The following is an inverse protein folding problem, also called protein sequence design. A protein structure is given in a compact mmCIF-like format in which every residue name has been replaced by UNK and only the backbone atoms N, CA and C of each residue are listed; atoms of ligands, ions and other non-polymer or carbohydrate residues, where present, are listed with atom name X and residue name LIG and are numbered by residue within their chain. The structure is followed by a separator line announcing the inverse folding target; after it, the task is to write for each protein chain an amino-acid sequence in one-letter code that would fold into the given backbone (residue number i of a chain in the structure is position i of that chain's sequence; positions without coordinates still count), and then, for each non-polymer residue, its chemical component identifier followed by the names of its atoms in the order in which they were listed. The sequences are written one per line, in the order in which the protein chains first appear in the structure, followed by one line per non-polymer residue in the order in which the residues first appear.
data_IF_056001454521
#
_entry.id   IF_056001454521
#
_cell.length_a   1.000
_cell.length_b   1.000
_cell.length_c   1.000
_cell.angle_alpha   90.00
_cell.angle_beta   90.00
_cell.angle_gamma   90.00
#
_symmetry.space_group_name_H-M   'P 1'
#
loop_
_entity.id
_entity.type
_entity.pdbx_description
1 polymer ?
#
# COMPACT_ATOMS: atom_id res chain seq x y z
N UNK A 1 -61.32 -49.34 1.98
CA UNK A 1 -59.57 -49.01 1.20
C UNK A 1 -60.44 -47.49 0.86
N UNK A 2 -61.38 -47.86 0.63
CA UNK A 2 -61.65 -46.68 -0.76
C UNK A 2 -62.12 -45.24 0.35
N UNK A 3 -62.52 -45.51 1.54
CA UNK A 3 -63.39 -44.73 2.59
C UNK A 3 -62.12 -43.67 3.42
N UNK A 4 -60.62 -44.71 3.51
CA UNK A 4 -59.92 -44.10 4.24
C UNK A 4 -59.15 -42.71 3.34
N UNK A 5 -59.17 -43.09 1.89
CA UNK A 5 -58.13 -42.44 1.49
C UNK A 5 -59.30 -40.58 1.22
N UNK A 6 -60.64 -40.79 1.24
CA UNK A 6 -61.30 -39.64 1.24
C UNK A 6 -61.47 -38.63 2.33
N UNK A 7 -61.29 -39.58 3.80
CA UNK A 7 -60.59 -38.74 5.08
C UNK A 7 -59.44 -38.09 4.75
N UNK A 8 -58.36 -39.01 4.84
CA UNK A 8 -56.63 -38.29 4.08
C UNK A 8 -57.07 -37.24 3.26
N UNK A 9 -57.40 -37.30 2.26
CA UNK A 9 -57.53 -35.92 0.97
C UNK A 9 -57.86 -34.95 1.84
N UNK A 10 -59.25 -35.15 2.36
CA UNK A 10 -60.17 -33.95 3.24
C UNK A 10 -59.51 -33.42 4.13
N UNK A 11 -58.32 -34.16 4.72
CA UNK A 11 -57.81 -33.98 6.29
C UNK A 11 -56.38 -33.14 5.42
N UNK A 12 -55.72 -33.66 4.47
CA UNK A 12 -54.53 -32.88 3.86
C UNK A 12 -55.28 -31.02 3.30
N UNK A 13 -56.39 -31.25 2.84
CA UNK A 13 -57.26 -29.80 1.93
C UNK A 13 -57.27 -29.06 3.26
N UNK A 14 -57.72 -29.75 4.43
CA UNK A 14 -58.12 -28.48 5.97
C UNK A 14 -56.76 -28.11 6.26
N UNK A 15 -55.46 -29.20 6.18
CA UNK A 15 -54.44 -29.06 6.46
C UNK A 15 -53.58 -27.91 6.00
N UNK A 16 -53.69 -28.18 4.33
CA UNK A 16 -53.04 -27.14 3.37
C UNK A 16 -53.62 -25.93 3.28
N UNK A 17 -55.16 -25.34 3.52
CA UNK A 17 -55.54 -24.27 4.04
C UNK A 17 -54.78 -23.96 5.44
N UNK A 18 -54.66 -24.77 6.49
CA UNK A 18 -54.46 -24.16 7.85
C UNK A 18 -52.68 -23.65 7.79
N UNK A 19 -52.01 -24.07 7.30
CA UNK A 19 -50.32 -23.78 6.93
C UNK A 19 -50.63 -22.71 5.47
N UNK A 20 -51.32 -22.88 4.59
CA UNK A 20 -51.37 -21.29 3.66
C UNK A 20 -52.26 -20.59 4.64
N UNK A 21 -51.81 -20.04 6.09
CA UNK A 21 -52.49 -18.95 6.54
C UNK A 21 -51.54 -17.97 5.58
N UNK A 22 -51.69 -17.03 4.16
CA UNK A 22 -50.70 -15.91 4.29
C UNK A 22 -50.00 -15.44 4.41
N UNK A 23 -48.60 -15.87 4.21
CA UNK A 23 -47.21 -14.84 4.69
C UNK A 23 -47.58 -13.93 3.63
N UNK A 24 -48.48 -12.71 4.58
CA UNK A 24 -48.86 -11.73 4.01
C UNK A 24 -47.80 -11.23 3.29
N UNK A 25 -47.82 -10.72 1.83
CA UNK A 25 -46.05 -10.16 1.24
C UNK A 25 -46.04 -9.08 2.46
N UNK A 26 -44.61 -8.94 2.53
CA UNK A 26 -43.75 -8.37 3.37
C UNK A 26 -44.23 -7.05 3.33
N UNK A 27 -44.65 -6.28 4.22
CA UNK A 27 -45.57 -5.02 4.17
C UNK A 27 -44.30 -3.70 3.28
N UNK A 28 -42.94 -4.36 3.89
CA UNK A 28 -41.95 -3.13 3.29
C UNK A 28 -41.80 -3.86 1.78
N UNK A 29 -41.83 -4.83 1.63
CA UNK A 29 -41.34 -5.25 -0.25
C UNK A 29 -42.90 -4.57 -0.82
N UNK A 30 -43.90 -4.76 -0.07
CA UNK A 30 -45.39 -3.95 -0.71
C UNK A 30 -45.01 -2.23 -0.82
N UNK A 31 -44.67 -1.89 -0.16
CA UNK A 31 -44.31 -0.55 0.11
C UNK A 31 -42.91 -0.51 -0.92
N UNK A 32 -42.17 -1.09 -1.30
CA UNK A 32 -41.23 -0.81 -2.33
C UNK A 32 -41.50 -0.91 -3.63
N UNK A 33 -42.41 -1.98 -4.00
CA UNK A 33 -43.03 -2.25 -5.46
C UNK A 33 -43.78 -0.72 -5.88
N UNK A 34 -44.48 -0.13 -4.56
CA UNK A 34 -45.34 1.11 -4.99
C UNK A 34 -44.56 2.05 -4.93
N UNK A 35 -43.80 2.30 -4.30
CA UNK A 35 -42.86 3.61 -4.73
C UNK A 35 -41.98 3.21 -5.78
N UNK A 36 -41.75 2.38 -6.92
CA UNK A 36 -41.13 1.86 -7.86
C UNK A 36 -41.97 2.27 -9.08
N UNK A 37 -43.62 2.14 -8.92
CA UNK A 37 -44.41 2.39 -9.71
C UNK A 37 -44.82 3.75 -9.40
N UNK A 38 -44.54 4.74 -8.56
CA UNK A 38 -44.36 5.82 -8.32
C UNK A 38 -45.51 6.21 -7.57
N UNK A 39 -46.05 5.20 -6.19
CA UNK A 39 -47.28 5.71 -5.90
C UNK A 39 -46.58 5.60 -4.09
N UNK A 40 -46.03 7.32 -4.12
CA UNK A 40 -45.31 7.64 -3.01
C UNK A 40 -46.24 7.21 -1.74
N UNK A 41 -47.75 8.24 -1.52
CA UNK A 41 -48.08 8.21 -0.74
C UNK A 41 -48.87 6.85 0.51
N UNK A 42 -49.38 5.57 -0.56
CA UNK A 42 -49.32 4.42 -0.32
C UNK A 42 -47.81 4.07 0.27
N UNK A 43 -47.01 3.67 -0.26
CA UNK A 43 -45.42 3.56 0.04
C UNK A 43 -44.86 3.93 1.68
N UNK A 44 -45.59 5.38 1.75
CA UNK A 44 -44.83 5.84 2.89
C UNK A 44 -46.04 5.85 4.05
N UNK A 45 -47.38 5.74 3.88
CA UNK A 45 -47.87 4.87 4.81
C UNK A 45 -47.75 3.69 5.54
N UNK A 46 -47.51 2.37 4.23
CA UNK A 46 -47.22 0.99 4.75
C UNK A 46 -45.60 1.08 5.61
N UNK A 47 -44.83 2.03 5.20
CA UNK A 47 -43.72 2.56 5.78
C UNK A 47 -44.18 3.26 7.17
N UNK A 48 -44.46 3.53 7.09
CA UNK A 48 -45.09 4.51 8.66
C UNK A 48 -45.52 3.17 9.62
N UNK A 49 -46.54 2.58 9.04
CA UNK A 49 -47.29 1.89 10.01
C UNK A 49 -45.90 0.39 10.44
N UNK A 50 -45.10 0.07 9.44
CA UNK A 50 -44.00 -0.65 10.06
C UNK A 50 -43.23 -0.25 10.98
N UNK A 51 -42.96 1.35 10.78
CA UNK A 51 -42.06 2.02 11.86
C UNK A 51 -42.86 1.78 13.93
N UNK A 52 -44.39 2.58 13.38
CA UNK A 52 -44.62 2.36 14.44
C UNK A 52 -45.07 0.90 15.34
N UNK A 53 -44.64 -0.24 14.54
CA UNK A 53 -44.43 -1.75 15.54
C UNK A 53 -43.50 -2.14 15.40
N UNK A 54 -42.31 -1.47 14.50
CA UNK A 54 -40.83 -2.41 14.38
C UNK A 54 -39.71 -0.88 14.37
N UNK A 55 -39.84 -0.25 15.07
CA UNK A 55 -39.19 1.03 15.35
C UNK A 55 -37.78 1.30 14.65
N UNK A 56 -36.85 -0.35 14.75
CA UNK A 56 -35.27 -0.46 14.33
C UNK A 56 -35.61 -0.73 13.07
N UNK A 57 -36.97 -0.72 12.44
CA UNK A 57 -36.44 -0.92 10.69
C UNK A 57 -35.74 -0.08 9.58
N UNK A 58 -34.60 -0.13 9.49
CA UNK A 58 -33.81 0.62 8.46
C UNK A 58 -34.62 1.04 7.13
N UNK A 59 -34.68 -0.58 6.42
CA UNK A 59 -35.19 -0.23 5.10
C UNK A 59 -36.52 0.42 5.49
N UNK A 60 -37.34 0.86 6.31
CA UNK A 60 -38.72 1.44 6.48
C UNK A 60 -38.22 2.61 6.33
N UNK A 61 -37.38 3.44 7.29
CA UNK A 61 -36.76 5.17 6.74
C UNK A 61 -36.11 5.20 5.18
N UNK A 62 -35.07 3.89 5.14
CA UNK A 62 -34.66 3.95 3.65
C UNK A 62 -35.56 4.63 2.91
N UNK A 63 -36.71 3.87 3.00
CA UNK A 63 -38.01 4.33 1.90
C UNK A 63 -39.01 5.35 1.96
N UNK A 64 -38.70 5.80 3.45
CA UNK A 64 -39.56 6.99 3.50
C UNK A 64 -38.10 8.09 2.93
N UNK A 65 -36.98 7.89 3.31
CA UNK A 65 -36.04 8.88 2.78
C UNK A 65 -35.96 9.13 0.89
N UNK A 66 -36.60 8.08 0.17
CA UNK A 66 -36.37 8.08 -0.80
C UNK A 66 -37.63 8.78 -1.46
N UNK A 67 -38.68 8.92 -0.82
CA UNK A 67 -39.55 9.10 -1.52
C UNK A 67 -40.00 10.44 -1.04
N UNK A 68 -39.38 11.02 -0.12
CA UNK A 68 -38.70 12.74 0.98
C UNK A 68 -37.76 12.87 -0.41
N UNK A 69 -36.84 11.92 -1.01
CA UNK A 69 -35.97 12.61 -2.30
C UNK A 69 -36.77 13.08 -3.65
N UNK A 70 -37.80 11.98 -3.81
CA UNK A 70 -38.57 12.65 -5.09
C UNK A 70 -39.84 13.73 -4.65
N UNK A 71 -40.02 13.99 -3.81
CA UNK A 71 -40.54 15.38 -3.36
C UNK A 71 -39.80 16.10 -3.12
N UNK A 72 -38.38 16.14 -3.04
CA UNK A 72 -37.32 17.98 -3.17
C UNK A 72 -37.29 18.03 -1.79
N UNK A 73 -37.55 17.39 -0.92
CA UNK A 73 -37.69 17.46 0.74
C UNK A 73 -36.07 16.85 1.22
N UNK A 74 -35.36 17.81 0.57
CA UNK A 74 -33.68 16.97 0.93
C UNK A 74 -33.11 16.82 2.17
N UNK A 75 -33.66 18.06 3.25
CA UNK A 75 -33.64 18.43 4.46
C UNK A 75 -34.13 17.03 4.81
N UNK A 76 -35.20 16.77 4.33
CA UNK A 76 -36.08 15.95 5.69
C UNK A 76 -35.71 14.10 5.37
N UNK A 77 -35.10 13.81 4.00
CA UNK A 77 -34.76 12.97 2.70
C UNK A 77 -33.07 12.57 3.96
N UNK A 78 -32.51 13.52 4.37
CA UNK A 78 -31.50 13.25 5.10
C UNK A 78 -31.46 13.06 6.05
N UNK A 79 -32.34 13.86 6.76
CA UNK A 79 -32.92 13.12 8.56
C UNK A 79 -32.93 11.64 8.50
N UNK A 80 -34.54 11.31 7.64
CA UNK A 80 -34.66 9.78 7.30
C UNK A 80 -33.52 8.83 7.27
N UNK A 81 -32.42 9.39 6.60
CA UNK A 81 -31.37 8.57 5.91
C UNK A 81 -29.96 8.18 7.06
N UNK A 82 -30.35 9.36 8.11
CA UNK A 82 -29.49 9.50 9.37
C UNK A 82 -30.08 8.48 10.38
N UNK A 83 -31.19 8.47 10.19
CA UNK A 83 -32.04 7.43 11.02
C UNK A 83 -31.82 6.05 10.62
N UNK A 84 -31.94 5.71 9.00
CA UNK A 84 -31.47 4.49 9.11
C UNK A 84 -30.39 3.52 8.86
N UNK A 85 -29.44 4.80 9.12
CA UNK A 85 -28.05 4.28 9.53
C UNK A 85 -27.88 4.28 10.98
N UNK A 86 -28.67 5.34 11.68
CA UNK A 86 -28.28 4.76 13.22
C UNK A 86 -28.41 3.53 13.68
N UNK A 87 -29.81 3.35 13.03
CA UNK A 87 -30.91 1.66 13.26
C UNK A 87 -30.14 0.51 12.71
N UNK A 88 -29.23 0.79 11.58
CA UNK A 88 -28.51 -0.37 10.89
C UNK A 88 -27.43 0.26 10.30
N UNK A 89 -26.45 0.79 11.09
CA UNK A 89 -24.81 0.96 10.69
C UNK A 89 -24.25 0.36 9.19
N UNK A 90 -25.02 -0.90 9.17
CA UNK A 90 -23.70 -1.20 8.06
C UNK A 90 -24.70 -1.08 6.73
N UNK A 91 -26.07 -0.57 7.15
CA UNK A 91 -26.99 -0.24 5.46
C UNK A 91 -25.99 1.24 4.25
N UNK A 92 -25.51 0.33 3.19
CA UNK A 92 -24.66 1.19 2.27
C UNK A 92 -25.44 2.13 1.15
N UNK A 93 -26.46 1.85 1.35
CA UNK A 93 -27.67 2.58 0.34
C UNK A 93 -27.65 4.15 1.21
N UNK A 94 -27.92 4.03 2.31
CA UNK A 94 -28.71 5.18 3.17
C UNK A 94 -27.23 6.01 3.26
N UNK A 95 -25.89 4.80 3.69
CA UNK A 95 -24.54 5.98 3.64
C UNK A 95 -23.96 6.33 2.40
N UNK A 96 -24.03 6.12 1.29
CA UNK A 96 -23.87 6.12 -0.59
C UNK A 96 -24.26 7.83 -0.19
N UNK A 97 -25.90 7.53 -0.16
CA UNK A 97 -26.63 8.61 -0.28
C UNK A 97 -26.30 9.95 0.94
N UNK A 98 -25.82 9.69 1.83
CA UNK A 98 -25.38 10.66 3.36
C UNK A 98 -23.75 11.25 2.61
N UNK A 99 -23.24 10.69 2.49
CA UNK A 99 -21.94 10.73 1.39
C UNK A 99 -21.83 11.83 0.58
N UNK A 100 -22.68 11.54 -0.77
CA UNK A 100 -23.02 12.68 -1.67
C UNK A 100 -23.41 13.44 -1.01
N UNK A 101 -24.73 13.86 -0.13
CA UNK A 101 -25.39 15.07 0.10
C UNK A 101 -24.29 15.85 0.84
N UNK A 102 -23.56 14.93 1.96
CA UNK A 102 -22.11 15.86 2.45
C UNK A 102 -20.99 16.45 1.54
N UNK A 103 -20.59 15.94 0.46
CA UNK A 103 -19.81 16.41 -0.72
C UNK A 103 -20.78 17.71 -1.43
N UNK A 104 -22.00 17.42 -1.65
CA UNK A 104 -22.65 18.46 -2.14
C UNK A 104 -22.42 19.73 -1.15
N UNK A 105 -23.07 19.47 0.12
CA UNK A 105 -22.45 20.92 1.26
C UNK A 105 -21.18 21.22 1.05
N UNK A 106 -20.17 20.47 0.75
CA UNK A 106 -18.78 20.69 0.92
C UNK A 106 -18.44 20.02 2.10
N UNK A 107 -19.24 19.56 2.71
CA UNK A 107 -18.56 18.90 4.31
C UNK A 107 -17.55 17.19 3.61
N UNK A 108 -16.44 17.32 3.38
CA UNK A 108 -15.72 16.12 2.98
C UNK A 108 -15.20 15.23 4.04
N UNK A 109 -15.08 16.38 5.40
CA UNK A 109 -15.17 15.10 6.51
C UNK A 109 -16.15 14.44 6.85
N UNK A 110 -17.25 14.92 6.46
CA UNK A 110 -18.67 13.94 6.89
C UNK A 110 -18.72 13.02 5.84
N UNK A 111 -18.29 13.35 4.94
CA UNK A 111 -18.47 12.47 3.68
C UNK A 111 -17.59 10.93 3.04
N UNK A 112 -16.39 11.74 4.16
CA UNK A 112 -14.80 10.34 3.93
C UNK A 112 -15.51 9.34 5.21
N UNK A 113 -16.29 9.84 6.20
CA UNK A 113 -16.38 9.04 7.36
C UNK A 113 -17.57 8.17 6.80
N UNK A 114 -18.49 8.35 5.60
CA UNK A 114 -19.25 7.39 5.22
C UNK A 114 -18.54 6.66 4.51
N UNK A 115 -18.00 7.07 3.53
CA UNK A 115 -16.50 5.52 2.68
C UNK A 115 -15.80 4.87 3.35
N UNK A 116 -15.31 5.66 4.49
CA UNK A 116 -14.90 4.39 5.95
C UNK A 116 -15.72 3.52 5.88
N UNK A 117 -17.04 4.06 6.62
CA UNK A 117 -17.62 2.77 7.34
C UNK A 117 -18.43 1.92 6.17
N UNK A 118 -18.10 2.25 4.35
CA UNK A 118 -18.79 1.41 3.39
C UNK A 118 -17.79 0.29 2.81
N UNK A 119 -16.29 0.86 2.88
CA UNK A 119 -15.35 0.00 2.96
C UNK A 119 -14.87 -0.96 4.11
N UNK A 120 -15.14 -0.66 5.04
CA UNK A 120 -15.19 -1.46 6.16
C UNK A 120 -16.34 -3.29 6.26
N UNK A 121 -17.54 -2.31 5.77
CA UNK A 121 -18.46 -3.29 5.50
C UNK A 121 -18.83 -4.26 3.61
N UNK A 122 -17.41 -3.45 3.14
CA UNK A 122 -17.58 -4.50 1.82
C UNK A 122 -16.71 -4.23 1.12
N UNK A 123 -15.38 -4.40 1.57
CA UNK A 123 -13.88 -4.44 0.83
C UNK A 123 -14.30 -4.19 -1.16
N UNK A 124 -14.94 -5.03 -1.24
CA UNK A 124 -15.04 -4.75 -2.48
C UNK A 124 -15.84 -3.93 -3.69
N UNK A 125 -15.74 -2.44 -2.70
CA UNK A 125 -16.51 -0.97 -2.76
C UNK A 125 -14.98 -0.17 -3.29
N UNK A 126 -13.89 -1.48 -3.04
CA UNK A 126 -12.92 0.06 -3.56
C UNK A 126 -12.55 0.33 -4.66
N UNK A 127 -13.04 -0.40 -6.00
CA UNK A 127 -12.67 -0.22 -6.94
C UNK A 127 -13.75 1.22 -7.14
N UNK A 128 -15.06 1.30 -6.84
CA UNK A 128 -15.31 2.73 -6.60
C UNK A 128 -15.36 3.52 -5.64
N UNK A 129 -15.18 3.26 -4.81
CA UNK A 129 -14.96 4.53 -3.45
C UNK A 129 -13.17 5.31 -4.00
N UNK A 130 -12.20 4.11 -4.39
CA UNK A 130 -10.86 5.26 -3.94
C UNK A 130 -11.06 5.76 -5.36
N UNK A 131 -11.39 5.91 -6.37
CA UNK A 131 -10.82 7.26 -7.31
C UNK A 131 -11.69 8.40 -6.86
N UNK A 132 -12.75 8.18 -6.18
CA UNK A 132 -13.49 9.26 -5.50
C UNK A 132 -12.80 10.03 -3.87
N UNK A 133 -12.13 9.03 -3.45
CA UNK A 133 -10.87 9.64 -2.35
C UNK A 133 -9.66 10.40 -2.96
N UNK A 134 -9.45 9.92 -4.36
CA UNK A 134 -8.36 10.38 -5.44
C UNK A 134 -8.24 11.67 -5.59
N UNK A 135 -9.79 11.75 -6.39
CA UNK A 135 -10.06 12.99 -6.80
C UNK A 135 -10.28 14.00 -5.69
N UNK A 136 -10.49 13.69 -4.35
CA UNK A 136 -10.91 14.89 -3.51
C UNK A 136 -9.05 15.26 -2.71
N UNK A 137 -8.53 14.27 -2.55
CA UNK A 137 -7.45 14.62 -2.47
C UNK A 137 -6.49 15.38 -3.68
N UNK A 138 -6.53 15.04 -4.69
CA UNK A 138 -6.52 16.16 -5.62
C UNK A 138 -6.90 17.53 -5.80
N UNK A 139 -8.33 17.77 -5.01
CA UNK A 139 -8.62 18.68 -4.69
C UNK A 139 -8.52 19.38 -3.69
N UNK A 140 -7.38 19.17 -2.77
CA UNK A 140 -6.72 19.78 -1.82
C UNK A 140 -7.44 19.31 -0.54
N UNK A 141 -8.18 18.42 -0.33
CA UNK A 141 -9.15 17.93 0.86
C UNK A 141 -8.46 16.45 1.62
N UNK A 142 -7.21 16.34 1.07
CA UNK A 142 -6.74 15.45 1.46
C UNK A 142 -6.56 15.43 3.59
N UNK A 143 -6.53 16.45 4.03
CA UNK A 143 -6.81 16.87 5.15
C UNK A 143 -7.91 16.10 5.59
N UNK A 144 -8.73 15.86 5.26
CA UNK A 144 -9.98 15.06 5.54
C UNK A 144 -10.08 13.49 5.29
N UNK A 145 -9.01 13.27 4.86
CA UNK A 145 -8.70 11.76 5.37
C UNK A 145 -8.23 10.92 6.08
N UNK A 146 -7.04 12.04 6.78
CA UNK A 146 -5.97 12.26 7.80
C UNK A 146 -6.81 11.17 9.56
N UNK A 147 -7.56 11.53 9.22
CA UNK A 147 -8.37 10.90 10.72
C UNK A 147 -8.66 9.48 10.34
N UNK A 148 -9.23 9.17 9.32
CA UNK A 148 -10.17 7.87 9.05
C UNK A 148 -8.51 7.07 8.79
N UNK A 149 -7.63 7.33 8.10
CA UNK A 149 -6.17 6.77 7.85
C UNK A 149 -5.43 6.65 8.72
N UNK A 150 -5.17 7.56 9.67
CA UNK A 150 -4.40 7.31 10.73
C UNK A 150 -4.85 6.02 11.69
N UNK A 151 -6.03 5.46 12.13
CA UNK A 151 -6.45 4.29 12.90
C UNK A 151 -5.64 2.81 11.68
N UNK A 152 -5.17 3.17 10.72
CA UNK A 152 -4.60 1.80 10.09
C UNK A 152 -5.79 1.38 9.67
N UNK A 153 -6.90 1.52 9.20
CA UNK A 153 -8.14 0.33 8.35
C UNK A 153 -7.79 -0.34 7.71
N UNK A 154 -8.21 -1.57 7.50
CA UNK A 154 -7.65 -2.43 6.41
C UNK A 154 -7.77 -1.87 4.77
N UNK A 155 -8.37 -1.05 4.78
CA UNK A 155 -8.64 -0.35 2.96
C UNK A 155 -7.12 0.21 2.83
N UNK A 156 -6.73 1.01 3.75
CA UNK A 156 -5.61 2.08 3.58
C UNK A 156 -4.38 2.04 2.70
N UNK A 157 -3.86 0.97 3.11
CA UNK A 157 -3.04 0.04 2.54
C UNK A 157 -2.95 0.42 0.30
N UNK A 158 -4.46 -0.30 0.00
CA UNK A 158 -4.89 -0.29 -0.80
C UNK A 158 -5.37 1.32 -1.46
N UNK A 159 -5.78 2.10 -0.73
CA UNK A 159 -6.15 3.04 -0.89
C UNK A 159 -4.98 3.96 -1.05
N UNK A 160 -3.60 4.37 -0.64
CA UNK A 160 -2.40 5.06 -0.38
C UNK A 160 -1.41 3.93 -1.65
N UNK A 161 -1.74 2.78 -2.15
CA UNK A 161 -1.51 2.26 -3.26
C UNK A 161 -1.98 2.92 -4.33
N UNK A 162 -3.38 2.70 -4.62
CA UNK A 162 -4.28 3.85 -5.75
C UNK A 162 -3.93 5.10 -6.12
N UNK A 163 -4.00 6.07 -4.55
CA UNK A 163 -3.84 7.85 -5.02
C UNK A 163 -2.34 7.67 -5.28
N UNK A 164 -1.20 6.93 -4.93
CA UNK A 164 -0.11 7.15 -5.28
C UNK A 164 0.14 6.74 -7.11
N UNK A 165 -0.55 5.94 -7.65
CA UNK A 165 -0.46 5.51 -9.24
C UNK A 165 -1.73 6.38 -9.85
N UNK A 166 -2.67 7.04 -9.17
CA UNK A 166 -3.66 7.74 -10.16
C UNK A 166 -3.64 9.01 -10.02
N UNK A 167 -2.84 9.45 -8.62
CA UNK A 167 -3.39 11.47 -8.59
C UNK A 167 -2.16 11.71 -9.15
N UNK A 168 -2.73 13.32 -10.22
CA UNK A 168 -1.90 13.94 -10.62
C UNK A 168 -0.51 14.41 -10.63
N UNK A 169 -1.11 15.47 -9.45
CA UNK A 169 -0.13 16.07 -8.61
C UNK A 169 0.70 15.16 -7.59
N UNK A 170 1.49 15.58 -7.80
CA UNK A 170 2.52 15.10 -6.31
C UNK A 170 2.81 15.89 -5.40
N UNK A 171 2.60 17.08 -5.06
CA UNK A 171 2.13 17.92 -4.06
C UNK A 171 0.74 17.52 -3.22
N UNK A 172 -0.15 17.11 -3.87
CA UNK A 172 -1.34 16.74 -3.24
C UNK A 172 -0.66 15.20 -2.75
N UNK A 173 -0.11 14.61 -3.65
CA UNK A 173 0.27 13.07 -2.43
C UNK A 173 1.28 13.72 -1.65
N UNK A 174 1.67 14.54 -1.30
CA UNK A 174 2.25 14.61 -0.59
C UNK A 174 1.92 15.08 1.13
N UNK A 175 0.74 15.87 0.66
CA UNK A 175 -0.02 16.20 1.49
C UNK A 175 -1.09 15.09 2.33
N UNK A 176 -1.14 14.31 1.90
CA UNK A 176 -1.71 13.00 2.36
C UNK A 176 -0.53 11.97 3.24
N UNK A 177 0.58 11.52 2.38
CA UNK A 177 1.68 10.80 3.40
C UNK A 177 2.28 11.78 4.26
N UNK A 178 3.07 12.66 4.00
CA UNK A 178 3.67 13.19 5.39
C UNK A 178 2.92 13.54 6.80
N UNK A 179 1.61 13.89 6.54
CA UNK A 179 1.21 13.72 8.26
C UNK A 179 1.22 12.23 8.74
N UNK A 180 1.37 11.60 7.89
CA UNK A 180 0.81 9.99 8.34
C UNK A 180 2.02 9.53 8.57
N UNK A 181 3.18 10.33 8.09
CA UNK A 181 5.24 9.82 8.75
C UNK A 181 4.69 9.52 10.01
N UNK A 182 3.88 11.02 10.94
CA UNK A 182 3.76 11.04 12.13
C UNK A 182 2.65 11.27 12.82
N UNK A 183 1.17 9.70 12.52
CA UNK A 183 0.51 9.68 12.91
C UNK A 183 0.41 8.83 13.90
N UNK A 184 -0.31 8.38 14.60
CA UNK A 184 -0.56 7.20 15.55
C UNK A 184 -0.32 6.03 15.25
N UNK A 185 -0.61 5.21 14.12
CA UNK A 185 -0.27 4.34 13.57
C UNK A 185 0.57 4.52 12.36
N UNK A 186 1.94 4.33 12.24
CA UNK A 186 2.87 4.64 11.26
C UNK A 186 2.54 4.13 9.99
N UNK A 187 3.19 4.93 8.78
CA UNK A 187 3.07 4.13 7.25
C UNK A 187 3.72 2.90 7.76
N UNK A 188 3.05 1.10 7.03
CA UNK A 188 4.20 0.02 7.00
C UNK A 188 5.29 0.65 5.86
N UNK A 189 6.16 -0.29 5.54
CA UNK A 189 6.73 -0.31 4.75
C UNK A 189 6.22 -0.14 2.93
N UNK A 190 5.87 -1.15 2.69
CA UNK A 190 5.06 -0.97 1.49
C UNK A 190 3.93 0.12 1.54
N UNK A 191 3.91 0.15 2.15
CA UNK A 191 2.51 2.31 1.90
C UNK A 191 3.79 3.07 1.68
N UNK A 192 4.59 3.48 2.26
CA UNK A 192 6.14 4.38 2.48
C UNK A 192 6.73 4.04 0.89
N UNK A 193 6.50 2.84 0.17
CA UNK A 193 7.78 2.36 -0.70
C UNK A 193 6.60 3.04 -2.08
N UNK A 194 5.02 2.99 -1.86
CA UNK A 194 4.54 3.15 -3.38
C UNK A 194 4.61 4.35 -3.75
N UNK A 195 4.77 5.67 -2.60
CA UNK A 195 4.61 7.31 -2.39
C UNK A 195 6.17 7.36 -2.90
N UNK A 196 7.46 6.43 -2.53
CA UNK A 196 8.61 6.81 -2.76
C UNK A 196 9.16 6.58 -4.25
N UNK A 197 8.29 5.38 -4.67
CA UNK A 197 8.56 4.64 -5.96
C UNK A 197 7.85 5.89 -7.09
N UNK A 198 7.30 6.59 -6.85
CA UNK A 198 6.00 7.55 -7.26
C UNK A 198 7.00 8.36 -7.87
N UNK A 199 7.89 8.87 -6.45
CA UNK A 199 8.73 10.21 -6.73
C UNK A 199 10.30 9.67 -7.76
N UNK A 200 10.53 8.42 -7.16
CA UNK A 200 11.76 7.55 -8.16
C UNK A 200 11.23 7.94 -9.31
N UNK A 201 10.32 7.58 -9.87
CA UNK A 201 9.93 7.47 -11.34
C UNK A 201 9.40 8.95 -11.91
N UNK A 202 9.07 9.88 -10.95
CA UNK A 202 9.37 10.80 -11.81
C UNK A 202 10.35 11.89 -11.64
N UNK A 203 11.60 11.01 -11.28
CA UNK A 203 13.20 11.55 -10.84
C UNK A 203 13.31 12.31 -10.14
N UNK A 204 12.00 12.76 -9.28
CA UNK A 204 12.38 13.61 -7.94
C UNK A 204 13.08 12.91 -6.96
N UNK A 205 14.46 12.67 -7.00
CA UNK A 205 15.39 11.86 -5.97
C UNK A 205 15.13 12.79 -5.58
N UNK A 206 15.71 14.02 -4.57
CA UNK A 206 16.09 14.84 -4.05
C UNK A 206 14.53 14.70 -3.17
N UNK A 207 13.32 14.77 -3.29
CA UNK A 207 12.26 14.92 -2.44
C UNK A 207 11.75 13.29 -1.95
N UNK A 208 12.06 12.66 -3.01
CA UNK A 208 12.06 10.78 -2.53
C UNK A 208 13.12 11.11 -1.30
N UNK A 209 14.25 11.08 -1.11
CA UNK A 209 15.71 10.79 -0.17
C UNK A 209 14.85 12.04 0.86
N UNK A 210 14.47 13.23 0.92
CA UNK A 210 13.99 13.48 1.56
C UNK A 210 12.70 13.11 3.02
N UNK A 211 11.74 12.82 2.11
CA UNK A 211 10.26 11.84 2.44
C UNK A 211 11.25 10.70 3.30
N UNK A 212 12.07 9.86 2.56
CA UNK A 212 12.28 8.65 2.95
C UNK A 212 12.72 8.49 4.51
N UNK A 213 13.70 9.49 4.11
CA UNK A 213 14.99 10.21 5.93
C UNK A 213 13.99 10.72 6.60
N UNK A 214 12.95 11.05 5.90
CA UNK A 214 11.22 11.50 7.21
C UNK A 214 10.47 10.47 7.95
N UNK A 215 10.59 9.64 7.37
CA UNK A 215 9.62 8.18 7.55
C UNK A 215 10.52 7.17 8.59
N UNK A 216 11.94 7.59 8.44
CA UNK A 216 13.01 7.02 9.60
C UNK A 216 12.72 6.48 10.72
N UNK A 217 13.10 5.50 11.40
CA UNK A 217 12.58 4.91 13.13
C UNK A 217 13.48 5.79 12.93
N UNK A 218 13.80 5.51 15.15
CA UNK A 218 15.32 6.01 15.52
C UNK A 218 16.52 5.12 15.35
N UNK A 219 16.13 3.89 15.04
CA UNK A 219 17.14 3.24 14.77
C UNK A 219 17.65 3.35 13.35
N UNK A 220 16.96 3.63 12.48
CA UNK A 220 16.83 3.83 10.79
C UNK A 220 17.78 5.13 10.71
N UNK A 221 17.41 6.19 11.25
CA UNK A 221 17.90 7.57 11.72
C UNK A 221 19.72 7.31 12.09
N UNK A 222 19.74 6.22 13.55
CA UNK A 222 21.29 6.21 13.67
C UNK A 222 22.11 5.86 12.65
N UNK A 223 21.52 5.09 12.06
CA UNK A 223 23.02 4.30 10.90
C UNK A 223 22.72 5.21 9.32
N UNK A 224 21.92 6.53 9.64
CA UNK A 224 21.98 7.40 7.81
C UNK A 224 23.51 7.63 7.99
N UNK A 225 23.80 7.72 6.33
CA UNK A 225 24.78 7.84 5.38
C UNK A 225 24.63 8.48 4.37
N UNK A 226 25.82 8.09 3.46
CA UNK A 226 25.70 8.47 2.03
C UNK A 226 25.16 7.06 1.53
N UNK A 227 25.92 5.78 2.23
CA UNK A 227 25.15 4.40 2.33
C UNK A 227 24.67 3.99 3.17
N UNK A 228 23.01 3.84 3.11
CA UNK A 228 22.32 4.05 4.79
C UNK A 228 22.90 2.30 5.04
N UNK A 229 22.83 2.25 6.17
CA UNK A 229 22.86 0.57 6.79
C UNK A 229 24.15 -0.21 5.95
N UNK A 230 25.21 0.53 6.02
CA UNK A 230 26.62 0.48 5.19
C UNK A 230 26.94 -1.08 6.06
N UNK A 231 26.43 -1.13 7.73
CA UNK A 231 27.03 -2.23 8.28
C UNK A 231 26.03 -3.35 8.23
N UNK A 232 25.09 -3.36 7.43
CA UNK A 232 23.49 -4.40 7.49
C UNK A 232 23.06 -4.96 8.61
N UNK A 233 23.00 -3.59 9.47
CA UNK A 233 22.63 -4.19 10.71
C UNK A 233 20.90 -3.76 10.91
N UNK A 234 20.47 -3.27 10.18
CA UNK A 234 19.16 -3.60 9.53
C UNK A 234 18.23 -4.14 8.51
N UNK A 235 17.17 -4.29 9.09
CA UNK A 235 16.45 -5.64 8.23
C UNK A 235 16.40 -4.59 6.85
N UNK A 236 16.05 -5.12 5.80
CA UNK A 236 15.96 -4.66 3.72
C UNK A 236 14.66 -4.37 4.24
N UNK A 237 14.63 -2.66 3.65
CA UNK A 237 13.51 -2.21 3.89
C UNK A 237 12.84 -2.69 2.57
N UNK A 238 14.04 -3.14 1.31
CA UNK A 238 13.48 -3.31 0.20
C UNK A 238 12.95 -2.24 -0.73
N UNK A 239 12.68 -0.91 -0.43
CA UNK A 239 12.74 0.00 -0.97
C UNK A 239 12.92 1.07 -0.81
N UNK A 240 12.38 2.46 -1.42
CA UNK A 240 13.52 3.57 -1.03
C UNK A 240 14.80 3.70 -1.21
N UNK A 241 15.35 4.24 0.15
CA UNK A 241 17.01 4.26 0.11
C UNK A 241 17.46 3.40 0.60
N UNK A 242 16.85 2.00 1.06
CA UNK A 242 17.39 1.39 2.34
C UNK A 242 17.88 0.21 1.20
N UNK A 243 18.04 -0.83 1.79
CA UNK A 243 19.01 -1.93 0.72
C UNK A 243 18.03 -2.92 0.37
N UNK A 244 18.14 -3.20 -1.15
CA UNK A 244 16.93 -3.92 -1.71
C UNK A 244 17.65 -4.87 -1.97
N UNK A 245 17.46 -6.22 -1.24
CA UNK A 245 17.84 -7.68 -1.38
C UNK A 245 16.51 -8.38 -2.26
N UNK A 246 17.53 -9.15 -3.66
CA UNK A 246 16.61 -9.67 -3.78
C UNK A 246 16.59 -11.50 -3.91
N UNK A 247 15.73 -12.21 -4.59
CA UNK A 247 16.06 -13.73 -4.74
C UNK A 247 16.74 -14.14 -5.66
N UNK A 248 17.51 -14.76 -6.31
CA UNK A 248 17.97 -15.01 -7.56
C UNK A 248 18.30 -16.97 -7.37
N UNK A 249 18.13 -17.62 -8.05
CA UNK A 249 18.26 -19.28 -8.29
C UNK A 249 19.98 -19.39 -8.43
N UNK A 250 20.42 -20.12 -7.43
CA UNK A 250 21.79 -20.57 -7.50
C UNK A 250 22.26 -19.39 -6.15
N UNK A 251 21.89 -18.83 -5.85
CA UNK A 251 22.52 -17.59 -4.41
C UNK A 251 21.64 -17.66 -3.29
N UNK A 252 22.12 -17.70 -2.44
CA UNK A 252 21.41 -17.16 -1.41
C UNK A 252 21.69 -16.11 -0.11
N UNK A 253 20.98 -14.95 -0.19
CA UNK A 253 21.78 -13.51 0.71
C UNK A 253 20.96 -13.53 1.56
N UNK A 254 21.59 -13.22 2.73
CA UNK A 254 21.07 -13.56 3.96
C UNK A 254 22.51 -12.04 5.07
N UNK A 255 21.65 -11.43 5.73
CA UNK A 255 22.37 -10.92 6.81
C UNK A 255 22.47 -11.76 7.95
N UNK A 256 23.49 -12.29 8.53
CA UNK A 256 24.02 -12.87 9.51
C UNK A 256 25.26 -12.69 10.41
N UNK A 257 24.55 -12.76 11.73
CA UNK A 257 24.93 -12.24 13.38
C UNK A 257 26.14 -13.52 13.19
N UNK A 258 27.25 -12.42 14.39
CA UNK A 258 28.59 -12.79 15.04
C UNK A 258 29.49 -12.90 14.12
N UNK A 259 29.06 -12.37 12.25
CA UNK A 259 30.45 -11.79 11.49
C UNK A 259 30.47 -10.76 11.06
N UNK A 260 30.39 -9.38 11.87
CA UNK A 260 30.55 -8.40 11.52
C UNK A 260 32.10 -7.78 11.48
N UNK A 261 32.13 -7.03 11.13
CA UNK A 261 33.91 -6.33 11.68
C UNK A 261 33.32 -4.83 12.33
N UNK A 262 32.57 -4.04 11.83
CA UNK A 262 32.15 -3.01 12.32
C UNK A 262 31.20 -2.56 13.73
N UNK A 263 30.10 -3.79 13.48
CA UNK A 263 29.01 -4.54 13.98
C UNK A 263 29.10 -5.31 14.43
N UNK A 264 27.43 -6.21 14.72
CA UNK A 264 26.71 -7.45 15.12
C UNK A 264 26.42 -8.30 13.70
N UNK A 265 26.59 -7.64 12.45
CA UNK A 265 25.82 -8.44 11.23
C UNK A 265 26.57 -7.97 10.18
N UNK A 266 26.96 -9.24 9.18
CA UNK A 266 27.51 -8.62 7.72
C UNK A 266 26.71 -9.17 6.99
N UNK A 267 26.77 -8.82 5.71
CA UNK A 267 26.22 -9.55 4.32
C UNK A 267 26.75 -10.63 3.96
N UNK A 268 26.19 -11.77 3.69
CA UNK A 268 26.83 -12.82 3.34
C UNK A 268 25.74 -13.10 1.46
N UNK A 269 26.84 -13.45 0.99
CA UNK A 269 26.51 -14.06 -0.31
C UNK A 269 26.91 -15.37 -0.45
N UNK A 270 25.70 -17.10 -0.66
CA UNK A 270 26.51 -18.01 -1.01
C UNK A 270 25.99 -18.12 -2.35
N UNK A 271 26.88 -19.07 -2.64
CA UNK A 271 26.33 -19.39 -4.17
C UNK A 271 26.68 -21.05 -4.48
N UNK A 272 25.77 -21.64 -5.50
CA UNK A 272 25.50 -22.99 -5.47
C UNK A 272 26.22 -24.01 -6.80
N UNK A 273 27.43 -23.05 -7.11
CA UNK A 273 27.82 -23.69 -8.86
C UNK A 273 27.11 -23.51 -9.53
N UNK A 274 26.17 -22.44 -10.59
CA UNK A 274 25.29 -22.69 -10.85
C UNK A 274 25.60 -21.29 -11.45
N UNK A 275 25.01 -20.99 -12.83
CA UNK A 275 24.77 -19.76 -13.76
C UNK A 275 24.14 -19.11 -12.80
N UNK A 276 24.83 -17.66 -12.73
CA UNK A 276 24.09 -17.06 -11.59
C UNK A 276 24.15 -15.16 -12.26
N UNK A 277 23.19 -14.45 -12.97
CA UNK A 277 23.25 -13.64 -13.47
C UNK A 277 23.07 -12.35 -12.50
N UNK A 278 24.02 -12.39 -11.31
CA UNK A 278 23.90 -11.31 -9.95
C UNK A 278 24.09 -10.28 -9.93
N UNK A 279 22.53 -9.52 -9.40
CA UNK A 279 22.90 -8.20 -9.79
C UNK A 279 21.61 -7.46 -8.46
N UNK A 280 21.59 -8.73 -7.56
CA UNK A 280 19.94 -8.85 -6.64
C UNK A 280 20.79 -7.93 -5.03
N UNK A 281 21.84 -7.30 -5.03
CA UNK A 281 21.94 -6.64 -3.53
C UNK A 281 22.03 -5.20 -4.44
N UNK A 282 21.36 -4.07 -4.14
CA UNK A 282 21.51 -2.93 -4.40
C UNK A 282 20.74 -1.59 -3.35
N UNK A 283 21.21 -0.92 -3.48
CA UNK A 283 20.70 0.82 -2.83
C UNK A 283 20.45 1.59 -3.66
N UNK A 284 19.67 2.35 -3.69
CA UNK A 284 19.60 3.78 -4.41
C UNK A 284 20.58 4.44 -3.57
N UNK A 285 21.13 5.72 -3.89
CA UNK A 285 21.71 6.91 -3.33
C UNK A 285 21.35 8.11 -3.84
N UNK A 286 21.69 9.17 -3.46
CA UNK A 286 21.18 10.56 -3.48
C UNK A 286 22.03 11.30 -2.91
N UNK A 287 23.35 11.35 -4.01
CA UNK A 287 25.07 11.88 -3.53
C UNK A 287 24.54 13.23 -4.50
N UNK A 288 25.03 14.43 -4.27
CA UNK A 288 25.95 15.60 -4.67
C UNK A 288 26.37 15.20 -5.72
N UNK A 289 26.63 16.25 -6.43
CA UNK A 289 27.76 16.42 -7.58
C UNK A 289 28.90 16.52 -6.55
N UNK A 290 30.32 16.12 -7.36
CA UNK A 290 31.63 16.08 -6.49
C UNK A 290 32.63 14.95 -6.50
N UNK A 291 33.46 14.68 -5.74
CA UNK A 291 34.50 13.50 -5.78
C UNK A 291 34.48 13.42 -4.95
N UNK A 292 34.01 11.77 -4.47
CA UNK A 292 34.01 10.89 -3.51
C UNK A 292 34.92 9.24 -3.64
N UNK A 293 35.33 8.56 -2.40
CA UNK A 293 35.59 7.47 -2.57
C UNK A 293 34.71 6.27 -1.60
N UNK A 294 34.34 4.84 -2.42
CA UNK A 294 33.51 4.04 -1.87
C UNK A 294 34.99 3.15 -0.50
N UNK A 295 33.93 3.27 -0.02
CA UNK A 295 35.32 2.17 1.12
C UNK A 295 34.04 1.04 1.68
N UNK A 296 34.93 -0.07 1.96
CA UNK A 296 34.24 -1.29 2.89
C UNK A 296 35.44 -2.56 3.05
N UNK A 297 34.68 -2.84 3.45
CA UNK A 297 35.43 -4.66 3.88
C UNK A 297 35.00 -6.12 3.20
N UNK A 298 35.84 -6.80 2.91
CA UNK A 298 35.40 -7.96 2.52
C UNK A 298 36.07 -9.03 3.29
N UNK A 299 35.32 -10.32 2.74
CA UNK A 299 35.80 -11.74 3.52
C UNK A 299 35.48 -12.60 1.99
N UNK A 300 36.21 -13.49 2.27
CA UNK A 300 36.52 -15.19 0.76
C UNK A 300 36.23 -15.94 1.26
N UNK A 301 35.14 -16.45 1.73
CA UNK A 301 34.98 -18.03 1.34
C UNK A 301 35.02 -18.98 0.48
N UNK A 302 35.88 -19.54 -0.29
CA UNK A 302 36.15 -20.45 -1.41
C UNK A 302 35.38 -19.71 -2.97
N UNK A 303 35.37 -18.28 -3.22
CA UNK A 303 34.49 -17.94 -4.13
C UNK A 303 35.36 -18.08 -5.32
N UNK A 304 34.67 -19.05 -6.34
CA UNK A 304 35.52 -19.79 -7.11
C UNK A 304 34.42 -19.27 -8.91
N UNK A 305 35.26 -18.09 -9.18
CA UNK A 305 34.41 -17.71 -10.42
C UNK A 305 35.72 -17.37 -11.82
N UNK A 306 35.44 -17.28 -12.75
CA UNK A 306 36.22 -16.35 -13.76
C UNK A 306 36.37 -15.12 -13.80
N UNK A 307 35.48 -14.40 -12.82
CA UNK A 307 35.40 -12.99 -12.93
C UNK A 307 35.30 -12.11 -11.82
N UNK A 308 35.12 -12.44 -10.80
CA UNK A 308 34.64 -11.90 -9.18
C UNK A 308 33.70 -11.60 -9.66
N UNK A 309 33.18 -10.83 -7.86
CA UNK A 309 32.15 -9.78 -7.63
C UNK A 309 32.81 -8.51 -7.45
N UNK A 310 32.01 -7.17 -7.93
CA UNK A 310 32.68 -6.19 -7.54
C UNK A 310 31.40 -5.08 -7.09
N UNK A 311 31.64 -4.10 -6.53
CA UNK A 311 30.64 -3.03 -6.08
C UNK A 311 30.51 -2.13 -7.50
N UNK A 312 29.52 -1.86 -8.08
CA UNK A 312 29.48 -1.09 -9.10
C UNK A 312 28.32 0.54 -8.78
N UNK A 313 28.68 2.06 -8.96
CA UNK A 313 28.23 2.63 -8.91
C UNK A 313 27.47 3.23 -10.26
N UNK A 314 26.44 3.71 -10.54
CA UNK A 314 26.16 4.04 -11.95
C UNK A 314 25.00 5.39 -11.94
N UNK A 315 24.86 6.08 -12.56
CA UNK A 315 23.84 7.14 -12.57
C UNK A 315 22.51 6.27 -12.24
N UNK A 316 21.34 6.83 -11.64
CA UNK A 316 20.20 6.12 -11.93
C UNK A 316 18.89 6.85 -12.89
N UNK A 317 19.78 7.97 -13.62
CA UNK A 317 19.33 8.80 -14.78
C UNK A 317 20.21 7.88 -16.18
N UNK A 318 19.75 9.38 -17.23
CA UNK A 318 21.07 9.04 -17.82
C UNK A 318 21.31 7.98 -18.93
N UNK A 319 20.58 6.86 -19.17
CA UNK A 319 21.33 5.72 -19.73
C UNK A 319 22.35 5.02 -18.63
N UNK A 320 22.41 5.60 -17.61
CA UNK A 320 22.96 4.34 -16.31
C UNK A 320 24.35 4.53 -16.68
N UNK A 321 24.91 5.63 -16.71
CA UNK A 321 26.27 6.02 -17.43
C UNK A 321 26.88 4.81 -15.78
N UNK A 322 27.87 4.14 -15.82
CA UNK A 322 29.07 3.76 -14.81
C UNK A 322 29.73 4.56 -14.45
N UNK A 323 29.85 4.95 -12.84
CA UNK A 323 30.63 6.66 -12.55
C UNK A 323 31.64 5.50 -11.75
N UNK A 324 31.86 3.91 -11.18
CA UNK A 324 32.86 3.21 -10.64
C UNK A 324 32.82 1.96 -10.59
N UNK A 325 33.14 0.93 -10.60
CA UNK A 325 33.26 -0.04 -10.56
C UNK A 325 34.91 -0.89 -9.68
N UNK A 326 34.69 -1.54 -8.69
CA UNK A 326 35.79 -1.82 -7.79
C UNK A 326 36.82 -2.65 -7.87
N UNK A 327 37.51 -3.06 -7.88
CA UNK A 327 38.30 -4.40 -7.69
C UNK A 327 37.48 -5.64 -8.12
N UNK A 328 37.88 -6.70 -8.57
CA UNK A 328 36.70 -7.88 -8.61
C UNK A 328 37.57 -8.87 -7.45
N UNK A 329 36.36 -9.32 -6.63
CA UNK A 329 36.54 -10.18 -5.35
C UNK A 329 36.34 -11.38 -5.89
N UNK A 330 37.49 -12.24 -5.98
CA UNK A 330 37.48 -14.13 -5.92
C UNK A 330 38.53 -14.37 -5.20
N UNK A 331 38.25 -15.85 -4.72
CA UNK A 331 39.05 -16.96 -4.28
C UNK A 331 39.21 -16.53 -2.45
N UNK A 332 40.24 -16.80 -1.20
CA UNK A 332 39.82 -17.19 -0.14
C UNK A 332 40.66 -16.09 0.36
N UNK A 333 39.83 -15.73 1.28
CA UNK A 333 40.67 -14.79 2.79
C UNK A 333 40.10 -14.31 3.41
N UNK A 334 40.87 -13.19 4.35
CA UNK A 334 40.23 -12.95 5.53
C UNK A 334 39.26 -11.36 5.31
N UNK A 335 38.90 -11.04 6.35
CA UNK A 335 38.01 -9.37 6.40
C UNK A 335 39.20 -8.86 5.49
N UNK A 336 39.12 -7.86 4.75
CA UNK A 336 40.21 -6.92 4.30
C UNK A 336 39.73 -5.87 3.17
N UNK A 337 40.30 -4.85 2.99
CA UNK A 337 39.61 -3.48 2.63
C UNK A 337 39.50 -3.76 1.25
N UNK A 338 38.54 -3.05 0.63
CA UNK A 338 38.85 -2.52 -0.23
C UNK A 338 38.06 -0.89 -1.01
N UNK A 339 38.39 -0.19 -1.42
CA UNK A 339 38.08 1.30 -2.46
C UNK A 339 38.38 1.74 -3.42
N UNK A 340 37.35 2.30 -3.94
CA UNK A 340 37.70 3.20 -4.94
C UNK A 340 37.33 4.75 -5.47
N UNK A 341 37.45 5.29 -5.98
CA UNK A 341 37.44 6.86 -6.14
C UNK A 341 36.76 6.93 -7.34
N UNK A 342 35.77 7.91 -7.19
CA UNK A 342 34.73 8.53 -8.36
C UNK A 342 34.25 9.45 -8.24
N UNK A 343 33.71 10.11 -9.34
CA UNK A 343 33.20 11.47 -9.28
C UNK A 343 31.71 11.13 -9.76
N UNK A 344 30.69 12.50 -9.28
CA UNK A 344 29.28 12.62 -9.36
C UNK A 344 29.23 13.55 -10.66
N UNK A 345 28.54 13.47 -11.67
CA UNK A 345 28.77 14.45 -12.26
C UNK A 345 27.45 15.41 -12.06
N UNK A 346 27.73 16.95 -12.41
CA UNK A 346 26.78 17.93 -12.15
C UNK A 346 25.24 18.02 -12.83
N UNK A 347 25.05 17.20 -14.23
CA UNK A 347 23.99 16.68 -14.68
C UNK A 347 23.72 15.21 -15.19
N UNK A 348 22.61 15.06 -14.86
CA UNK A 348 21.70 13.53 -15.63
C UNK A 348 22.77 12.45 -14.62
N UNK A 349 23.06 13.13 -12.98
CA UNK A 349 23.09 12.08 -12.03
C UNK A 349 22.73 12.38 -10.46
N UNK A 350 21.16 12.85 -10.88
CA UNK A 350 20.85 13.08 -9.24
C UNK A 350 20.64 11.68 -8.03
N UNK A 351 20.66 10.89 -8.93
CA UNK A 351 20.37 9.63 -7.74
C UNK A 351 21.50 8.75 -8.53
N UNK A 352 21.99 7.77 -7.78
CA UNK A 352 22.46 6.41 -8.06
C UNK A 352 22.39 5.41 -7.41
N UNK A 353 22.88 3.66 -8.32
CA UNK A 353 22.55 2.74 -7.89
C UNK A 353 23.98 2.34 -7.41
N UNK A 354 23.90 1.87 -6.38
CA UNK A 354 25.11 1.00 -5.85
C UNK A 354 24.74 -0.32 -6.17
N UNK A 355 25.44 -1.37 -6.71
CA UNK A 355 24.80 -2.43 -6.86
C UNK A 355 26.41 -3.45 -6.92
N UNK A 356 25.77 -4.58 -6.58
CA UNK A 356 26.47 -5.66 -6.06
C UNK A 356 26.55 -6.70 -7.24
N UNK A 357 27.56 -6.80 -8.08
CA UNK A 357 27.22 -7.53 -9.45
C UNK A 357 28.10 -8.71 -10.12
N UNK A 358 27.90 -9.41 -10.58
CA UNK A 358 29.26 -10.57 -11.29
C UNK A 358 29.28 -9.80 -12.13
N UNK A 359 30.96 -9.43 -12.63
CA UNK A 359 31.15 -8.96 -13.66
C UNK A 359 31.72 -9.65 -14.71
N UNK A 360 30.61 -10.66 -14.93
CA UNK A 360 30.35 -11.09 -16.03
C UNK A 360 29.94 -10.54 -17.31
N UNK A 361 30.39 -10.84 -18.94
CA UNK A 361 30.33 -10.16 -19.95
C UNK A 361 29.39 -11.03 -20.85
N UNK A 362 29.44 -12.36 -20.83
CA UNK A 362 28.91 -13.42 -21.32
C UNK A 362 27.88 -14.53 -20.54
N UNK A 363 27.17 -15.27 -20.47
CA UNK A 363 26.65 -16.19 -19.82
C UNK A 363 27.31 -17.56 -19.57
N UNK A 364 28.88 -17.76 -20.53
CA UNK A 364 29.67 -18.80 -19.37
C UNK A 364 29.96 -18.52 -18.55
N UNK A 365 30.46 -16.88 -18.12
CA UNK A 365 31.28 -16.29 -16.80
C UNK A 365 30.69 -16.17 -16.12
N UNK A 366 29.07 -16.43 -15.70
CA UNK A 366 28.30 -16.76 -14.70
C UNK A 366 28.30 -17.33 -14.01
N UNK A 367 29.19 -18.36 -14.16
CA UNK A 367 29.01 -19.76 -13.30
C UNK A 367 29.74 -19.51 -12.00
N UNK A 368 29.61 -19.53 -11.02
CA UNK A 368 30.12 -18.88 -9.62
C UNK A 368 29.68 -19.72 -8.56
N UNK A 369 30.74 -20.19 -7.41
CA UNK A 369 30.02 -21.17 -6.64
C UNK A 369 31.35 -20.52 -5.53
N UNK A 370 31.13 -20.92 -3.98
CA UNK A 370 31.22 -20.37 -2.16
C UNK A 370 30.85 -18.96 -2.08
N UNK A 371 31.06 -18.28 -1.46
CA UNK A 371 30.70 -17.29 -0.55
C UNK A 371 31.59 -15.79 -0.14
N UNK A 372 30.46 -15.49 -0.42
CA UNK A 372 31.28 -13.76 0.07
C UNK A 372 30.45 -13.21 0.96
N UNK A 373 31.24 -12.11 1.92
CA UNK A 373 30.77 -11.66 2.91
C UNK A 373 31.12 -9.95 2.91
N UNK A 374 30.38 -8.75 3.14
CA UNK A 374 30.43 -7.38 3.09
C UNK A 374 30.46 -7.27 4.17
N UNK A 375 31.05 -5.57 4.61
CA UNK A 375 30.57 -5.29 6.07
C UNK A 375 30.93 -3.83 5.75
N UNK A 376 31.08 -3.02 6.58
CA UNK A 376 31.44 -1.58 6.55
C UNK A 376 31.14 -0.86 5.69
N UNK A 377 30.20 -0.69 4.41
CA UNK A 377 30.38 -0.15 3.68
C UNK A 377 30.13 1.23 3.69
N UNK A 378 30.73 2.32 3.02
CA UNK A 378 30.73 3.63 3.29
C UNK A 378 31.04 4.16 1.98
N UNK A 379 30.36 5.38 1.61
CA UNK A 379 30.75 6.46 0.67
C UNK A 379 31.27 7.69 1.23
N UNK A 380 32.62 8.63 1.15
CA UNK A 380 32.67 9.36 1.85
C UNK A 380 33.75 10.62 0.41
N UNK A 381 32.47 11.46 0.87
CA UNK A 381 32.59 12.75 0.13
C UNK A 381 34.79 13.36 0.29
N UNK A 382 35.19 13.14 -0.92
CA UNK A 382 36.95 13.42 -1.04
C UNK A 382 37.05 15.48 -0.63
N UNK A 383 37.05 15.66 0.59
CA UNK A 383 37.42 17.44 0.38
C UNK A 383 38.64 17.82 -0.87
N UNK A 384 38.55 18.52 -1.65
CA UNK A 384 39.11 19.18 -2.65
C UNK A 384 40.58 19.47 -2.22
#
# INVERSE_FOLDING_TARGET
MLALLAVIASAYVAFAEHLGRFIAPDPMAQAWQRLEHDDPAPAQALAQSVLAREPLRADAYRLLAQSAEKAGQRQWAAQLYTQAVAVQPRDLFSRQWLAADALARGDVATAVGHYDRMLLVRPGLAGTIYPLLAQLVEQGAASALLPSLATDPPWRAGFLAHAAASVAHVDALHALFQPLASAAAPLHDGERNVYLDRLQREQRYTEAYLAWAAFLSADGRAVLGNVFDGGFEQPPENGGFGWRIGRVAGARIEQINGEGVGGKQALRVQFSNQRVPFSHVQQLLALASGDYRLDGRVRLDDLRNERGLRWRVACAQGGRQTLVETGRASGTGPWQPFSAAFSVPERDCQAQWLQLVLAARIPAEQRISGQIWYDDLRIVRQRP
#
